data_IF_592767095213
#
_entry.id   IF_592767095213
#
_cell.length_a   1.000
_cell.length_b   1.000
_cell.length_c   1.000
_cell.angle_alpha   90.00
_cell.angle_beta   90.00
_cell.angle_gamma   90.00
#
_symmetry.space_group_name_H-M   'P 1'
#
loop_
_entity.id
_entity.type
_entity.pdbx_description
1 polymer ?
#
# COMPACT_ATOMS: atom_id res chain seq x y z
N UNK A 1 -14.47 -3.50 19.12
CA UNK A 1 -12.84 -4.09 18.54
C UNK A 1 -12.68 -4.77 18.13
N UNK A 2 -12.17 -5.79 17.35
CA UNK A 2 -11.91 -6.59 17.28
C UNK A 2 -10.34 -7.34 17.09
N UNK A 3 -9.86 -8.28 17.60
CA UNK A 3 -8.20 -8.49 17.74
C UNK A 3 -7.77 -8.34 16.14
N UNK A 4 -8.54 -8.24 15.17
CA UNK A 4 -8.38 -8.70 13.99
C UNK A 4 -8.53 -7.30 13.10
N UNK A 5 -8.40 -6.04 13.71
CA UNK A 5 -9.01 -4.65 13.20
C UNK A 5 -6.91 -4.29 13.00
N UNK A 6 -6.97 -3.10 12.57
CA UNK A 6 -6.01 -2.29 12.42
C UNK A 6 -6.29 -1.22 12.94
N UNK A 7 -5.56 -0.78 14.15
CA UNK A 7 -5.86 0.22 15.56
C UNK A 7 -4.91 0.72 15.37
N UNK A 8 -4.88 2.30 14.92
CA UNK A 8 -3.72 2.75 14.94
C UNK A 8 -4.19 4.29 16.38
N UNK A 9 -3.59 4.44 17.32
CA UNK A 9 -3.77 5.19 18.39
C UNK A 9 -2.26 6.57 18.48
N UNK A 10 -2.74 7.71 18.42
CA UNK A 10 -2.11 9.13 18.42
C UNK A 10 -0.44 8.45 17.72
N UNK A 11 -0.40 8.28 16.63
CA UNK A 11 0.44 8.16 15.83
C UNK A 11 1.12 9.28 15.19
N UNK A 12 2.49 9.68 15.90
CA UNK A 12 3.57 10.36 15.60
C UNK A 12 4.27 9.85 14.62
N UNK A 13 4.88 10.26 13.20
CA UNK A 13 5.58 9.99 12.47
C UNK A 13 6.77 11.30 11.92
N UNK A 14 7.82 10.93 11.56
CA UNK A 14 8.91 12.33 11.18
C UNK A 14 9.63 11.54 10.17
N UNK A 15 10.49 12.36 9.32
CA UNK A 15 11.36 11.80 8.45
C UNK A 15 12.62 11.12 9.03
N UNK A 16 13.54 10.21 9.00
CA UNK A 16 14.37 9.80 9.80
C UNK A 16 15.66 11.03 9.51
N UNK A 17 15.33 11.56 8.37
CA UNK A 17 16.59 12.59 8.16
C UNK A 17 16.19 14.24 8.87
N UNK A 18 15.26 13.91 9.41
CA UNK A 18 14.63 15.00 10.33
C UNK A 18 13.76 14.49 11.37
N UNK A 19 14.28 14.09 12.58
CA UNK A 19 13.30 13.65 13.32
C UNK A 19 12.40 14.70 13.96
N UNK A 20 13.11 15.66 14.50
CA UNK A 20 12.40 16.95 14.80
C UNK A 20 10.96 17.62 14.00
N UNK A 21 11.28 17.49 12.79
CA UNK A 21 10.02 17.50 11.74
C UNK A 21 8.51 16.53 12.25
N UNK A 22 7.53 16.71 12.65
CA UNK A 22 6.51 15.31 12.74
C UNK A 22 5.57 16.02 11.34
N UNK A 23 5.47 14.94 10.44
CA UNK A 23 4.63 14.74 9.41
C UNK A 23 3.40 14.38 9.83
N UNK A 24 3.25 13.45 10.55
CA UNK A 24 2.37 12.95 10.90
C UNK A 24 2.42 13.49 12.99
N UNK A 25 0.78 14.10 13.11
CA UNK A 25 0.68 14.62 14.62
C UNK A 25 -0.44 14.11 15.30
N UNK A 26 -0.26 13.01 16.00
CA UNK A 26 -1.50 11.97 16.33
C UNK A 26 -2.87 11.90 15.63
N UNK A 27 -2.36 10.76 14.75
CA UNK A 27 -2.99 9.69 14.02
C UNK A 27 -4.13 8.83 14.91
N UNK A 28 -5.38 9.37 14.73
CA UNK A 28 -5.88 8.02 15.23
C UNK A 28 -6.83 7.61 14.03
N UNK A 29 -7.25 6.22 13.81
CA UNK A 29 -7.75 5.20 12.59
C UNK A 29 -7.78 3.78 13.38
N UNK A 30 -8.94 3.37 13.08
CA UNK A 30 -9.34 1.99 13.03
C UNK A 30 -10.24 1.62 11.60
N UNK A 31 -9.65 0.63 11.26
CA UNK A 31 -9.72 -0.12 9.90
C UNK A 31 -10.43 -1.63 10.13
N UNK A 32 -11.43 -1.76 10.52
CA UNK A 32 -12.30 -3.28 10.55
C UNK A 32 -12.20 -4.42 9.32
N UNK A 33 -12.12 -5.43 9.42
CA UNK A 33 -12.19 -6.98 8.38
C UNK A 33 -13.82 -6.35 8.10
N UNK A 34 -13.55 -6.04 6.31
CA UNK A 34 -14.17 -6.33 5.38
C UNK A 34 -15.02 -4.47 5.56
N UNK A 35 -13.86 -3.72 5.80
CA UNK A 35 -14.52 -2.53 5.75
C UNK A 35 -13.41 -1.66 4.75
N UNK A 36 -13.79 -0.94 4.02
CA UNK A 36 -13.11 0.19 2.95
C UNK A 36 -13.01 1.19 3.37
N UNK A 37 -11.95 1.78 3.80
CA UNK A 37 -11.22 3.46 4.88
C UNK A 37 -11.06 4.37 3.61
N UNK A 38 -11.34 5.33 2.84
CA UNK A 38 -10.69 6.16 2.70
C UNK A 38 -9.83 7.78 3.02
N UNK A 39 -8.61 7.63 3.02
CA UNK A 39 -7.92 8.52 2.88
C UNK A 39 -7.75 9.81 1.70
N UNK A 40 -8.27 11.30 2.27
CA UNK A 40 -8.55 12.01 1.36
C UNK A 40 -7.78 13.02 2.24
N UNK A 41 -7.12 13.92 1.16
CA UNK A 41 -6.16 15.50 1.53
C UNK A 41 -5.66 15.97 0.97
N UNK A 42 -4.79 17.57 1.15
CA UNK A 42 -4.39 18.04 0.06
C UNK A 42 -2.73 17.07 0.04
N UNK A 43 -2.43 17.67 -1.36
CA UNK A 43 -0.94 17.12 -1.24
C UNK A 43 -0.22 17.53 0.15
N UNK A 44 0.84 17.01 0.12
CA UNK A 44 1.70 17.22 1.47
C UNK A 44 1.06 16.98 2.87
N UNK A 45 -0.43 16.65 2.81
CA UNK A 45 -1.04 16.30 4.06
C UNK A 45 -0.06 15.03 5.17
N UNK A 46 0.60 14.05 4.62
CA UNK A 46 1.19 13.20 5.05
C UNK A 46 0.51 11.65 4.36
N UNK A 47 0.00 11.25 3.80
CA UNK A 47 -1.33 10.37 3.28
C UNK A 47 -0.31 9.34 3.35
N UNK A 48 0.61 9.23 1.94
CA UNK A 48 1.70 8.63 1.74
C UNK A 48 2.54 8.01 3.02
N UNK A 49 3.18 9.18 3.67
CA UNK A 49 4.03 9.17 4.72
C UNK A 49 2.93 8.13 5.93
N UNK A 50 1.85 7.71 6.19
CA UNK A 50 1.03 6.83 7.02
C UNK A 50 0.98 5.49 6.28
N UNK A 51 1.36 5.33 4.99
CA UNK A 51 1.16 4.16 4.17
C UNK A 51 2.81 3.49 4.65
N UNK A 52 3.45 4.31 4.11
CA UNK A 52 4.94 4.20 4.57
C UNK A 52 5.18 3.45 6.20
N UNK A 53 4.56 4.75 6.91
CA UNK A 53 4.75 4.11 8.79
C UNK A 53 4.20 3.06 9.15
N UNK A 54 2.98 2.36 8.24
CA UNK A 54 2.61 1.33 8.66
C UNK A 54 3.73 0.18 7.93
N UNK A 55 3.96 0.84 6.76
CA UNK A 55 4.60 -1.17 6.58
C UNK A 55 5.89 -0.83 6.99
N UNK A 56 6.49 0.05 7.63
CA UNK A 56 7.86 0.52 8.55
C UNK A 56 8.79 0.70 7.23
N UNK A 57 8.66 1.40 6.71
CA UNK A 57 9.50 2.17 5.36
C UNK A 57 10.31 2.71 6.01
N UNK A 58 11.91 2.73 5.98
CA UNK A 58 13.23 2.79 6.43
C UNK A 58 13.51 4.57 6.16
N UNK A 59 12.90 5.46 5.83
CA UNK A 59 12.74 6.62 5.27
C UNK A 59 12.31 7.85 6.59
N UNK A 60 11.24 6.26 7.60
CA UNK A 60 10.20 7.14 8.27
C UNK A 60 10.76 6.66 10.09
N UNK A 61 10.89 7.17 10.91
CA UNK A 61 10.19 7.06 12.59
C UNK A 61 9.57 7.60 12.89
N UNK A 62 8.54 6.65 13.43
CA UNK A 62 7.83 6.70 14.77
C UNK A 62 7.78 7.38 16.09
N UNK A 63 7.62 8.63 16.26
CA UNK A 63 8.53 9.53 17.02
C UNK A 63 7.42 8.82 18.39
N UNK A 64 5.91 8.47 18.25
CA UNK A 64 5.11 8.14 19.34
C UNK A 64 3.57 7.92 18.78
N UNK A 65 3.00 6.81 19.90
CA UNK A 65 2.10 6.32 19.19
C UNK A 65 2.03 4.76 19.54
N UNK A 66 0.39 4.33 18.96
CA UNK A 66 1.23 2.93 18.48
C UNK A 66 0.31 2.48 17.84
N UNK A 67 0.43 0.98 16.97
CA UNK A 67 -0.42 0.62 15.42
C UNK A 67 -0.29 -1.11 16.32
N UNK A 68 -1.69 -1.29 16.27
CA UNK A 68 -1.73 -3.09 16.63
C UNK A 68 -2.60 -3.63 15.20
N UNK A 69 -2.28 -4.58 14.65
CA UNK A 69 -2.64 -5.86 13.86
C UNK A 69 -2.69 -6.80 13.99
N UNK A 70 -3.82 -7.56 14.27
CA UNK A 70 -3.79 -8.82 14.42
C UNK A 70 -3.62 -8.47 16.36
N UNK A 71 -3.73 -7.74 16.77
CA UNK A 71 -3.16 -7.41 18.10
C UNK A 71 -2.05 -7.63 18.60
N UNK A 72 -1.28 -7.56 17.45
CA UNK A 72 -0.05 -7.52 17.53
C UNK A 72 0.71 -5.92 17.43
N UNK A 73 1.86 -5.32 17.88
CA UNK A 73 2.52 -3.91 17.93
C UNK A 73 3.20 -4.06 16.14
N UNK A 74 3.13 -3.13 15.93
CA UNK A 74 3.96 -3.46 14.27
C UNK A 74 4.43 -3.18 14.86
N UNK A 75 4.86 -1.74 15.60
CA UNK A 75 6.35 -0.76 15.19
C UNK A 75 7.32 -1.98 15.20
N UNK A 76 7.06 -3.17 16.62
CA UNK A 76 8.38 -4.06 16.99
C UNK A 76 8.41 -4.99 15.95
N UNK A 77 7.98 -4.44 14.56
CA UNK A 77 8.27 -6.33 13.82
C UNK A 77 8.96 -4.79 12.23
N UNK A 78 9.60 -5.98 11.93
CA UNK A 78 10.26 -5.36 10.33
C UNK A 78 9.51 -5.80 9.15
N UNK A 79 9.70 -4.94 8.04
CA UNK A 79 8.60 -4.99 6.90
C UNK A 79 8.36 -6.17 6.43
N UNK A 80 9.29 -7.35 6.32
CA UNK A 80 8.90 -8.67 5.98
C UNK A 80 7.94 -9.30 7.08
N UNK A 81 7.95 -9.02 8.16
CA UNK A 81 7.42 -9.87 9.12
C UNK A 81 5.80 -9.21 8.82
N UNK A 82 5.57 -7.79 8.84
CA UNK A 82 4.42 -7.24 7.95
C UNK A 82 3.81 -7.86 7.20
N UNK A 83 4.88 -7.99 6.11
CA UNK A 83 3.94 -8.93 5.40
C UNK A 83 3.66 -10.11 5.68
N UNK A 84 4.75 -11.14 6.39
CA UNK A 84 3.91 -11.88 6.33
C UNK A 84 2.34 -12.05 7.37
N UNK A 85 2.39 -11.04 7.92
CA UNK A 85 1.18 -11.18 8.65
C UNK A 85 -0.08 -10.18 7.59
N UNK A 86 -0.40 -10.70 6.54
CA UNK A 86 -0.90 -10.40 5.71
C UNK A 86 -1.19 -8.92 5.20
N UNK A 87 -0.48 -8.12 5.49
CA UNK A 87 -0.69 -6.69 4.92
C UNK A 87 -0.04 -6.93 3.36
N UNK A 88 -0.06 -5.49 3.04
CA UNK A 88 -0.09 -5.85 1.25
C UNK A 88 -0.05 -3.87 1.72
N UNK A 89 1.27 -3.33 1.05
CA UNK A 89 1.12 -1.94 0.11
C UNK A 89 1.39 -1.78 -1.60
N UNK A 90 0.12 -1.56 -1.96
CA UNK A 90 0.26 -0.99 -3.39
C UNK A 90 1.13 0.69 -3.57
N UNK A 91 2.12 0.55 -4.40
CA UNK A 91 2.68 2.18 -3.89
C UNK A 91 2.66 2.72 -4.95
N UNK A 92 2.68 4.33 -4.62
CA UNK A 92 2.33 4.82 -5.83
C UNK A 92 3.14 5.16 -6.85
N UNK A 93 4.40 4.54 -7.15
CA UNK A 93 5.30 4.80 -7.74
C UNK A 93 6.19 3.52 -7.48
N UNK A 94 5.61 1.88 -8.41
CA UNK A 94 6.33 1.11 -8.08
C UNK A 94 7.63 0.87 -9.07
N UNK A 95 8.60 0.21 -8.53
CA UNK A 95 9.82 0.19 -8.60
C UNK A 95 10.09 -1.10 -9.74
N UNK A 96 11.14 -0.69 -10.59
CA UNK A 96 11.63 -1.80 -11.43
C UNK A 96 12.89 -2.69 -10.24
N UNK A 97 12.60 -4.30 -11.20
CA UNK A 97 13.31 -4.69 -10.42
C UNK A 97 14.19 -5.40 -11.68
N UNK A 98 15.19 -5.02 -12.44
CA UNK A 98 15.78 -6.05 -12.94
C UNK A 98 16.47 -7.47 -12.95
N UNK A 99 16.46 -8.41 -13.86
CA UNK A 99 16.80 -9.62 -14.09
C UNK A 99 15.81 -10.77 -12.75
N UNK A 100 14.93 -10.17 -12.10
CA UNK A 100 13.80 -10.24 -11.65
C UNK A 100 12.45 -10.72 -12.06
N UNK A 101 12.22 -11.92 -13.22
CA UNK A 101 10.79 -12.44 -13.67
C UNK A 101 9.93 -11.77 -12.81
N UNK A 102 8.84 -11.59 -13.07
CA UNK A 102 7.02 -11.55 -12.48
C UNK A 102 7.31 -12.97 -11.70
N UNK A 103 6.85 -14.39 -12.45
CA UNK A 103 6.87 -14.93 -12.20
C UNK A 103 7.91 -15.55 -10.96
N UNK A 104 8.84 -15.42 -11.11
CA UNK A 104 9.71 -15.60 -9.56
C UNK A 104 9.58 -15.20 -8.61
N UNK A 105 9.37 -13.72 -8.75
CA UNK A 105 9.03 -12.92 -7.76
C UNK A 105 7.61 -13.55 -6.84
N UNK A 106 6.38 -13.51 -7.66
CA UNK A 106 4.49 -13.69 -7.58
C UNK A 106 5.33 -14.93 -6.50
N UNK A 107 6.49 -15.99 -7.20
CA UNK A 107 6.19 -17.80 -6.54
C UNK A 107 7.19 -17.43 -5.10
N UNK A 108 7.74 -16.39 -5.18
CA UNK A 108 8.84 -16.09 -3.78
C UNK A 108 7.65 -15.40 -2.89
N UNK A 109 6.83 -14.76 -3.09
CA UNK A 109 6.10 -13.71 -2.46
C UNK A 109 5.21 -14.88 -1.61
N UNK A 110 4.35 -15.51 -3.02
CA UNK A 110 3.69 -16.49 -2.23
C UNK A 110 4.55 -17.51 -1.17
N UNK A 111 5.09 -18.36 -1.30
CA UNK A 111 6.13 -19.05 -0.52
C UNK A 111 6.17 -18.11 0.90
N UNK A 112 6.22 -16.91 0.73
CA UNK A 112 7.30 -16.02 1.98
C UNK A 112 5.98 -16.02 2.82
N UNK A 113 4.29 -15.38 2.29
CA UNK A 113 3.60 -15.73 2.72
C UNK A 113 2.95 -16.98 3.43
N UNK A 114 2.58 -18.17 2.92
CA UNK A 114 2.23 -19.25 3.19
C UNK A 114 3.23 -19.65 4.66
N UNK A 115 4.71 -19.52 4.50
CA UNK A 115 5.31 -19.55 5.80
C UNK A 115 5.02 -18.62 6.74
N UNK A 116 4.46 -17.63 6.62
CA UNK A 116 4.06 -17.00 7.76
C UNK A 116 3.15 -17.04 8.29
N UNK A 117 2.18 -17.66 7.31
CA UNK A 117 0.81 -17.81 7.88
C UNK A 117 1.05 -19.69 8.93
N UNK A 118 1.25 -19.98 8.15
CA UNK A 118 1.91 -21.43 8.54
C UNK A 118 3.09 -21.85 9.29
N UNK A 119 3.86 -21.10 10.17
CA UNK A 119 5.14 -21.52 10.61
C UNK A 119 5.95 -22.70 10.87
N UNK A 120 6.28 -23.76 9.64
CA UNK A 120 7.09 -25.07 10.29
C UNK A 120 8.66 -24.78 10.30
N UNK A 121 8.46 -24.97 11.88
CA UNK A 121 10.19 -24.44 12.44
C UNK A 121 10.97 -25.80 11.85
N UNK A 122 10.76 -26.51 11.14
CA UNK A 122 11.71 -27.74 10.19
C UNK A 122 11.36 -27.04 8.71
N UNK A 123 11.25 -25.93 7.97
CA UNK A 123 11.70 -25.60 7.10
C UNK A 123 12.11 -23.79 7.24
N UNK A 124 13.67 -24.27 6.45
CA UNK A 124 14.16 -22.62 6.50
C UNK A 124 13.49 -21.54 5.65
N UNK A 125 13.09 -20.56 6.38
CA UNK A 125 12.67 -19.78 5.29
C UNK A 125 13.15 -19.21 4.44
N UNK A 126 14.32 -19.44 3.90
CA UNK A 126 15.36 -19.20 2.95
C UNK A 126 15.07 -19.96 2.38
N UNK A 127 14.64 -21.73 1.97
CA UNK A 127 14.30 -22.10 1.25
C UNK A 127 13.03 -22.22 0.46
N UNK A 128 13.28 -21.53 -0.39
CA UNK A 128 11.92 -21.41 -1.24
C UNK A 128 11.14 -22.52 -2.00
N UNK A 129 12.09 -23.59 -1.75
CA UNK A 129 11.63 -24.69 -2.49
C UNK A 129 11.09 -25.86 -1.22
N UNK A 130 11.34 -25.41 -0.53
CA UNK A 130 10.84 -27.08 0.79
C UNK A 130 9.41 -26.16 1.72
N UNK A 131 7.94 -26.94 1.22
CA UNK A 131 7.34 -25.87 1.32
C UNK A 131 6.23 -25.45 0.75
N UNK A 132 7.23 -24.89 -0.61
CA UNK A 132 6.31 -23.76 -1.14
C UNK A 132 5.46 -24.67 -2.15
N UNK A 133 4.45 -23.55 -2.95
CA UNK A 133 3.25 -23.94 -3.44
C UNK A 133 4.10 -24.26 -4.83
N UNK A 134 3.24 -25.73 -5.33
CA UNK A 134 3.58 -26.93 -6.36
C UNK A 134 3.58 -25.96 -7.67
N UNK A 135 4.47 -26.08 -8.52
CA UNK A 135 4.40 -25.23 -9.61
C UNK A 135 3.32 -25.62 -10.52
N UNK A 136 2.41 -26.13 -10.73
CA UNK A 136 0.90 -26.69 -11.17
C UNK A 136 0.07 -25.91 -11.02
N UNK A 137 -0.21 -25.84 -9.37
CA UNK A 137 -0.73 -24.85 -8.47
C UNK A 137 -0.50 -23.70 -8.72
N UNK A 138 0.66 -22.92 -8.66
CA UNK A 138 1.16 -21.68 -8.82
C UNK A 138 0.72 -21.40 -10.03
N UNK A 139 0.94 -22.00 -11.58
CA UNK A 139 0.82 -21.45 -12.95
C UNK A 139 -0.15 -21.50 -12.78
N UNK A 140 -1.66 -22.55 -12.26
CA UNK A 140 -3.15 -22.09 -12.44
C UNK A 140 -3.38 -20.90 -11.81
N UNK A 141 -3.03 -20.87 -10.74
CA UNK A 141 -3.40 -19.65 -9.51
C UNK A 141 -2.95 -18.12 -10.41
N UNK A 142 -1.76 -17.96 -11.21
CA UNK A 142 -1.14 -16.56 -11.71
C UNK A 142 -2.30 -16.51 -12.70
N UNK A 143 -2.90 -17.82 -13.73
CA UNK A 143 -3.33 -17.58 -15.01
C UNK A 143 -4.68 -16.88 -14.56
N UNK A 144 -5.34 -17.45 -13.50
CA UNK A 144 -6.47 -17.29 -13.25
C UNK A 144 -6.65 -15.62 -12.85
N UNK A 145 -5.54 -15.08 -12.03
CA UNK A 145 -5.58 -14.37 -11.59
C UNK A 145 -5.36 -12.96 -12.59
N UNK A 146 -4.42 -13.38 -13.71
CA UNK A 146 -3.82 -12.58 -14.63
C UNK A 146 -5.33 -12.26 -15.42
N UNK A 147 -6.28 -13.60 -16.11
CA UNK A 147 -7.26 -13.04 -16.27
C UNK A 147 -8.02 -12.14 -15.96
N UNK A 148 -8.49 -12.11 -14.61
CA UNK A 148 -9.29 -11.50 -13.84
C UNK A 148 -8.91 -10.06 -14.10
N UNK A 149 -7.84 -9.97 -14.10
CA UNK A 149 -7.04 -8.24 -14.56
C UNK A 149 -6.67 -7.98 -16.03
N UNK A 150 -7.28 -8.60 -16.64
CA UNK A 150 -7.23 -8.42 -18.20
C UNK A 150 -5.97 -8.58 -18.36
N UNK A 151 -5.10 -9.33 -18.18
CA UNK A 151 -3.25 -8.88 -18.31
C UNK A 151 -2.80 -10.26 -19.53
N UNK A 152 -1.68 -10.18 -20.17
CA UNK A 152 -1.40 -10.92 -20.85
C UNK A 152 -0.37 -11.55 -20.64
N UNK A 153 -0.66 -12.89 -20.87
CA UNK A 153 0.14 -14.26 -19.82
C UNK A 153 1.85 -14.04 -20.41
N UNK A 154 2.30 -13.06 -21.24
CA UNK A 154 3.50 -12.92 -21.57
C UNK A 154 4.67 -11.81 -20.81
N UNK A 155 3.62 -11.57 -19.84
CA UNK A 155 4.05 -10.82 -18.89
C UNK A 155 4.77 -11.51 -17.66
N UNK A 156 4.59 -12.26 -17.02
CA UNK A 156 4.79 -13.40 -16.57
C UNK A 156 6.25 -14.03 -16.55
N UNK A 157 6.72 -13.77 -17.65
CA UNK A 157 8.47 -14.03 -18.09
C UNK A 157 9.13 -12.68 -18.09
N UNK A 158 8.47 -11.50 -18.27
CA UNK A 158 9.11 -10.32 -18.10
C UNK A 158 9.43 -10.16 -16.60
N UNK A 159 10.48 -9.00 -16.58
CA UNK A 159 11.56 -8.57 -15.01
C UNK A 159 10.12 -7.81 -14.54
N UNK A 160 10.24 -7.09 -12.98
CA UNK A 160 9.20 -7.04 -12.56
C UNK A 160 9.36 -5.26 -12.65
N UNK A 161 8.09 -4.84 -13.48
CA UNK A 161 7.94 -3.21 -13.85
C UNK A 161 9.12 -2.37 -14.91
N UNK A 162 10.28 -3.56 -15.22
CA UNK A 162 11.22 -3.00 -16.30
C UNK A 162 10.85 -3.24 -17.86
N UNK A 163 10.28 -1.41 -18.30
CA UNK A 163 9.96 -1.34 -19.46
C UNK A 163 8.71 -1.60 -19.59
N UNK A 164 7.64 -1.24 -18.09
CA UNK A 164 6.13 -1.20 -18.05
C UNK A 164 5.86 0.10 -17.90
N UNK A 165 4.57 -0.11 -18.85
CA UNK A 165 3.54 1.29 -18.35
C UNK A 165 3.16 1.50 -17.62
N UNK A 166 2.51 2.82 -17.22
CA UNK A 166 2.31 2.96 -15.66
C UNK A 166 1.19 2.13 -15.53
N UNK A 167 0.26 1.81 -16.36
CA UNK A 167 -1.43 0.89 -16.26
C UNK A 167 -0.81 -0.87 -16.32
N UNK A 168 0.20 -1.08 -16.42
CA UNK A 168 1.11 -2.43 -16.65
C UNK A 168 1.61 -2.63 -15.29
N UNK A 169 1.92 -1.49 -14.78
CA UNK A 169 2.55 -1.19 -13.21
C UNK A 169 1.25 -1.62 -12.14
N UNK A 170 0.91 -0.86 -12.09
CA UNK A 170 -0.52 -1.06 -11.65
C UNK A 170 -1.28 -2.02 -11.65
N UNK A 171 -1.28 -3.06 -12.47
CA UNK A 171 -2.63 -3.99 -13.05
C UNK A 171 -0.89 -5.60 -12.20
N UNK A 172 0.21 -4.84 -12.27
CA UNK A 172 1.43 -5.74 -11.50
C UNK A 172 0.98 -6.01 -9.89
N UNK A 173 0.55 -4.56 -9.69
CA UNK A 173 0.36 -4.32 -8.39
C UNK A 173 -0.68 -5.11 -7.55
N UNK A 174 -1.98 -4.99 -8.37
CA UNK A 174 -2.90 -5.88 -8.32
C UNK A 174 -2.94 -7.28 -8.66
N UNK A 175 -2.07 -7.72 -9.75
CA UNK A 175 -1.92 -9.08 -9.66
C UNK A 175 -1.01 -9.29 -8.41
N UNK A 176 -0.38 -9.03 -7.91
CA UNK A 176 -0.15 -9.17 -6.73
C UNK A 176 -0.80 -9.65 -5.74
N UNK A 177 -1.56 -8.23 -5.71
CA UNK A 177 -2.82 -8.13 -4.11
C UNK A 177 -3.32 -9.54 -4.34
N UNK A 178 -3.79 -9.85 -5.91
CA UNK A 178 -4.92 -11.08 -5.92
C UNK A 178 -4.53 -11.92 -5.59
N UNK A 179 -3.00 -12.41 -5.39
CA UNK A 179 -2.35 -13.62 -5.21
C UNK A 179 -2.07 -14.43 -3.98
N UNK A 180 -1.76 -13.18 -3.26
CA UNK A 180 -1.11 -12.47 -2.00
C UNK A 180 -2.97 -12.91 -0.89
N UNK A 181 -3.58 -12.29 -1.60
CA UNK A 181 -5.04 -12.30 -0.54
C UNK A 181 -4.35 -11.72 0.69
N UNK A 182 -4.16 -10.58 0.56
CA UNK A 182 -3.71 -10.21 2.04
C UNK A 182 -5.40 -9.80 3.00
N UNK A 183 -5.17 -9.62 4.38
CA UNK A 183 -6.29 -9.39 5.30
C UNK A 183 -6.18 -7.98 5.33
N UNK A 184 -5.11 -7.24 5.17
CA UNK A 184 -5.16 -5.26 5.04
C UNK A 184 -4.31 -5.27 3.83
N UNK A 185 -4.79 -4.05 2.83
CA UNK A 185 -4.69 -3.45 2.03
C UNK A 185 -4.49 -1.93 1.98
N UNK A 186 -3.43 -1.76 1.74
CA UNK A 186 -3.13 -0.42 2.08
C UNK A 186 -2.89 0.20 0.64
N UNK A 187 -3.72 0.74 -0.27
CA UNK A 187 -3.66 1.01 -1.62
C UNK A 187 -3.52 2.67 -1.76
N UNK A 188 -2.04 2.99 -1.92
CA UNK A 188 -1.78 4.57 -2.20
C UNK A 188 -1.09 4.92 -3.75
N UNK A 189 -2.17 5.86 -3.85
CA UNK A 189 -2.42 6.36 -5.35
C UNK A 189 -2.57 5.53 -6.01
N UNK A 190 -3.09 4.77 -6.13
CA UNK A 190 -3.47 3.50 -7.05
C UNK A 190 -4.40 3.70 -8.70
N UNK A 191 -4.85 5.02 -8.81
CA UNK A 191 -5.56 5.82 -9.39
C UNK A 191 -4.08 6.86 -10.13
N UNK A 192 -3.15 7.13 -9.74
CA UNK A 192 -2.19 8.60 -10.20
C UNK A 192 -1.85 7.51 -12.28
N UNK A 193 -1.57 9.08 -12.52
CA UNK A 193 -1.13 8.28 -13.80
C UNK A 193 -1.73 7.26 -14.79
N UNK A 194 -3.54 6.74 -14.34
CA UNK A 194 -3.74 5.90 -15.42
C UNK A 194 -4.88 7.16 -15.79
N UNK A 195 -5.19 6.23 -17.31
CA UNK A 195 -6.04 6.64 -18.06
C UNK A 195 -7.83 6.01 -17.65
N UNK A 196 -8.99 6.31 -17.76
CA UNK A 196 -10.23 5.94 -17.45
C UNK A 196 -10.34 4.36 -17.36
N UNK A 197 -9.79 3.63 -18.64
CA UNK A 197 -10.16 2.18 -18.86
C UNK A 197 -8.44 1.18 -18.18
N UNK A 198 -7.81 1.97 -17.54
CA UNK A 198 -7.57 1.46 -16.89
C UNK A 198 -7.72 1.88 -15.40
N UNK A 199 -8.26 2.62 -14.83
CA UNK A 199 -8.44 2.55 -13.69
C UNK A 199 -9.84 1.56 -13.46
N UNK A 200 -10.62 2.00 -14.09
CA UNK A 200 -11.72 0.79 -14.03
C UNK A 200 -11.39 -0.52 -14.04
N UNK A 201 -10.08 -0.86 -14.36
CA UNK A 201 -10.18 -2.37 -14.36
C UNK A 201 -9.03 -2.76 -13.17
N UNK A 202 -8.50 -1.71 -12.52
CA UNK A 202 -7.91 -1.48 -11.35
C UNK A 202 -9.03 -1.45 -10.65
N UNK A 203 -10.02 -0.45 -10.16
CA UNK A 203 -11.12 -1.13 -9.15
C UNK A 203 -11.67 -2.36 -9.09
N UNK A 204 -12.37 -2.20 -10.89
CA UNK A 204 -12.88 -4.03 -10.77
C UNK A 204 -12.07 -5.02 -10.10
N UNK A 205 -11.16 -4.96 -10.76
CA UNK A 205 -9.92 -6.35 -9.95
C UNK A 205 -10.14 -6.13 -7.91
N UNK A 206 -9.65 -4.93 -7.76
CA UNK A 206 -9.84 -4.72 -6.44
C UNK A 206 -11.47 -5.00 -6.04
N UNK A 207 -12.55 -4.57 -6.44
CA UNK A 207 -13.87 -5.09 -5.67
C UNK A 207 -13.86 -6.34 -5.92
N UNK A 208 -13.66 -7.11 -7.24
CA UNK A 208 -13.54 -8.61 -7.54
C UNK A 208 -12.85 -9.12 -6.15
N UNK A 209 -11.43 -8.84 -5.43
CA UNK A 209 -11.02 -9.59 -4.45
C UNK A 209 -11.31 -8.83 -2.99
N UNK A 210 -12.53 -7.69 -2.82
CA UNK A 210 -12.95 -7.53 -1.45
C UNK A 210 -13.33 -8.93 -0.95
N UNK A 211 -13.45 -8.90 0.65
CA UNK A 211 -13.95 -10.31 0.86
C UNK A 211 -14.27 -9.91 2.55
N UNK A 212 -15.37 -10.23 3.71
CA UNK A 212 -15.18 -9.91 4.75
C UNK A 212 -14.02 -9.98 5.84
N UNK A 213 -12.98 -10.52 5.44
CA UNK A 213 -12.00 -10.89 6.20
C UNK A 213 -10.64 -9.67 5.42
N UNK A 214 -10.87 -9.00 4.82
CA UNK A 214 -10.00 -7.79 3.97
C UNK A 214 -10.19 -6.60 4.05
N UNK A 215 -9.74 -5.91 5.31
CA UNK A 215 -9.84 -4.16 5.57
C UNK A 215 -8.87 -3.62 4.68
N UNK A 216 -9.70 -2.59 3.82
CA UNK A 216 -8.69 -1.56 2.64
C UNK A 216 -8.32 -0.57 3.63
N UNK A 217 -7.41 0.23 3.15
CA UNK A 217 -7.11 1.42 3.55
C UNK A 217 -7.06 2.25 2.09
N UNK A 218 -7.37 2.91 1.26
CA UNK A 218 -7.68 3.56 0.22
C UNK A 218 -6.99 5.16 0.24
N UNK A 219 -6.06 5.13 -0.03
CA UNK A 219 -5.41 6.48 -0.13
C UNK A 219 -5.31 6.99 -1.57
N UNK A 220 -5.84 7.67 -1.93
CA UNK A 220 -6.48 8.82 -3.28
C UNK A 220 -6.89 10.51 -3.23
N UNK A 221 -5.93 11.25 -3.56
CA UNK A 221 -6.99 12.36 -3.95
C UNK A 221 -7.74 13.11 -5.26
N UNK A 222 -8.61 11.83 -5.72
CA UNK A 222 -9.46 11.84 -6.86
C UNK A 222 -10.45 10.62 -6.00
N UNK A 223 -11.97 11.98 -6.58
CA UNK A 223 -13.29 10.93 -6.25
C UNK A 223 -13.25 9.96 -7.15
N UNK A 224 -12.70 9.90 -8.10
CA UNK A 224 -13.24 9.16 -9.31
C UNK A 224 -13.25 7.70 -9.10
N UNK A 225 -12.16 7.07 -8.56
CA UNK A 225 -11.41 6.20 -7.66
C UNK A 225 -13.11 5.53 -6.81
N UNK A 226 -13.52 6.33 -6.17
CA UNK A 226 -14.38 6.15 -4.67
C UNK A 226 -15.98 6.09 -5.70
N UNK A 227 -15.89 6.47 -6.71
CA UNK A 227 -16.78 6.08 -7.70
C UNK A 227 -17.17 4.48 -7.93
N UNK A 228 -16.30 4.22 -7.94
CA UNK A 228 -15.45 2.17 -8.20
C UNK A 228 -15.95 1.70 -7.13
N UNK A 229 -15.15 1.60 -6.04
CA UNK A 229 -14.74 1.64 -5.08
C UNK A 229 -15.07 2.58 -3.71
N UNK A 230 -16.89 1.39 -3.58
CA UNK A 230 -17.30 2.57 -2.41
C UNK A 230 -16.60 2.60 -1.15
N UNK A 231 -16.31 3.58 -0.27
CA UNK A 231 -15.38 3.56 0.71
C UNK A 231 -16.97 2.92 2.04
N UNK A 232 -16.67 2.87 2.91
CA UNK A 232 -17.65 2.63 4.43
C UNK A 232 -17.41 4.21 5.02
N UNK A 233 -16.17 4.67 5.22
CA UNK A 233 -16.13 5.88 5.71
C UNK A 233 -14.73 6.43 5.45
N UNK A 234 -14.51 7.15 4.69
CA UNK A 234 -13.98 8.84 4.22
C UNK A 234 -13.06 10.04 5.51
N UNK A 235 -12.40 9.96 5.52
CA UNK A 235 -11.06 10.86 6.12
C UNK A 235 -10.49 11.80 5.65
N UNK A 236 -10.57 12.72 5.91
CA UNK A 236 -9.95 14.33 5.52
C UNK A 236 -8.74 14.11 6.32
N UNK A 237 -7.48 13.77 5.81
CA UNK A 237 -6.08 13.96 6.50
C UNK A 237 -5.93 15.25 5.93
N UNK A 238 -5.16 16.63 6.69
CA UNK A 238 -4.65 17.75 6.79
C UNK A 238 -3.94 17.92 7.58
N UNK A 239 -2.51 18.64 7.49
CA UNK A 239 -1.56 18.96 8.57
C UNK A 239 -0.98 18.09 9.50
N UNK A 240 -1.47 16.64 8.73
CA UNK A 240 -0.50 15.60 9.93
C UNK A 240 -1.19 15.00 10.49
N UNK A 241 -2.61 15.34 10.51
CA UNK A 241 -3.99 15.24 11.36
C UNK A 241 -5.46 14.76 10.97
N UNK A 242 -5.86 13.90 11.38
CA UNK A 242 -7.25 13.48 10.53
C UNK A 242 -8.29 14.60 11.42
N UNK A 243 -8.72 15.51 10.05
CA UNK A 243 -9.74 16.32 10.74
C UNK A 243 -10.81 16.40 10.48
N UNK A 244 -11.46 15.30 9.92
CA UNK A 244 -12.80 15.34 9.74
C UNK A 244 -13.22 13.94 8.96
N UNK A 245 -13.63 12.81 9.76
CA UNK A 245 -14.45 11.73 9.20
C UNK A 245 -15.78 11.78 9.02
N UNK A 246 -16.21 10.80 7.76
CA UNK A 246 -17.77 10.75 7.37
C UNK A 246 -17.98 9.49 6.26
N UNK A 247 -18.79 9.57 5.51
CA UNK A 247 -19.72 8.67 4.55
C UNK A 247 -19.54 8.92 3.45
N UNK A 248 -19.73 8.36 2.65
CA UNK A 248 -19.48 8.95 0.94
C UNK A 248 -19.99 10.10 0.41
N UNK A 249 -21.18 10.46 1.34
CA UNK A 249 -21.57 12.30 1.36
C UNK A 249 -20.12 12.77 1.50
N UNK A 250 -19.11 12.95 2.10
CA UNK A 250 -17.83 13.96 2.57
C UNK A 250 -17.29 13.77 1.26
N UNK A 251 -17.36 12.48 0.47
CA UNK A 251 -16.19 12.54 -0.97
C UNK A 251 -16.97 13.40 -1.70
N UNK A 252 -18.41 13.32 -1.79
CA UNK A 252 -18.80 14.55 -3.11
C UNK A 252 -18.81 15.46 -2.81
N UNK A 253 -18.88 15.95 -1.08
CA UNK A 253 -18.67 17.56 -1.04
C UNK A 253 -17.23 18.00 -0.93
N UNK A 254 -15.89 17.46 -0.62
CA UNK A 254 -14.48 17.14 -1.15
C UNK A 254 -14.29 17.69 -2.41
N UNK A 255 -15.24 16.92 -3.77
CA UNK A 255 -15.10 17.15 -4.93
C UNK A 255 -15.73 18.45 -5.20
N UNK A 256 -16.86 19.02 -4.71
CA UNK A 256 -18.27 20.23 -5.14
C UNK A 256 -17.02 21.25 -4.78
N UNK A 257 -16.70 21.19 -3.64
CA UNK A 257 -16.14 22.58 -2.48
C UNK A 257 -14.94 22.49 -2.39
N UNK A 258 -14.16 21.96 -2.71
CA UNK A 258 -12.63 21.31 -2.16
C UNK A 258 -12.43 21.05 -0.45
N UNK A 259 -10.41 21.45 -0.59
CA UNK A 259 -10.24 21.10 0.94
C UNK A 259 -10.53 22.59 1.48
N UNK A 260 -10.52 23.77 1.27
CA UNK A 260 -10.48 24.95 1.42
C UNK A 260 -11.65 25.34 2.48
N UNK A 261 -12.92 25.40 2.41
CA UNK A 261 -13.77 25.46 3.07
C UNK A 261 -13.24 24.60 4.37
N UNK A 262 -13.51 23.46 3.96
CA UNK A 262 -13.02 22.31 5.69
C UNK A 262 -12.02 22.48 6.46
N UNK A 263 -11.00 22.99 5.70
CA UNK A 263 -9.86 23.59 6.14
C UNK A 263 -10.08 24.89 7.43
N UNK A 264 -10.72 25.94 6.28
CA UNK A 264 -11.41 27.00 6.76
C UNK A 264 -12.22 26.84 8.28
N UNK A 265 -12.67 25.99 8.28
CA UNK A 265 -14.06 25.54 10.07
C UNK A 265 -13.37 25.03 10.56
N UNK A 266 -12.20 24.03 10.50
CA UNK A 266 -11.06 23.27 11.38
C UNK A 266 -9.98 24.44 11.97
N UNK A 267 -10.47 25.67 11.44
CA UNK A 267 -9.16 27.13 11.56
C UNK A 267 -7.85 26.43 11.02
N UNK A 268 -7.52 25.95 10.63
CA UNK A 268 -6.22 25.65 9.46
C UNK A 268 -6.06 26.38 8.35
N UNK A 269 -5.14 27.05 7.99
CA UNK A 269 -4.70 27.57 6.34
C UNK A 269 -5.10 26.43 5.62
N UNK A 270 -5.14 26.41 4.54
CA UNK A 270 -4.43 26.03 3.66
C UNK A 270 -3.46 25.66 2.90
N UNK A 271 -2.22 24.81 3.47
CA UNK A 271 -0.79 24.78 2.97
C UNK A 271 -0.41 25.64 1.72
N UNK A 272 -0.46 26.18 0.86
CA UNK A 272 0.31 26.54 0.08
C UNK A 272 1.40 25.41 -0.07
N UNK A 273 1.09 24.10 -0.99
CA UNK A 273 2.45 22.94 -1.14
C UNK A 273 3.66 23.90 -1.17
N UNK A 274 4.13 23.34 -0.18
CA UNK A 274 5.93 23.13 -0.41
C UNK A 274 5.83 21.67 -0.63
N UNK A 275 6.20 21.57 -1.87
CA UNK A 275 6.24 19.78 -2.59
C UNK A 275 7.49 19.46 -1.54
N UNK A 276 6.99 18.47 -0.73
CA UNK A 276 8.16 17.73 0.29
C UNK A 276 9.02 17.16 -0.99
N UNK A 277 10.27 17.35 -0.42
CA UNK A 277 11.17 16.79 -1.67
C UNK A 277 10.87 15.57 -1.82
N UNK A 278 10.71 15.14 -3.30
CA UNK A 278 10.36 14.14 -3.99
C UNK A 278 11.71 13.39 -3.88
N UNK A 279 11.36 12.09 -2.98
CA UNK A 279 13.01 11.07 -2.38
C UNK A 279 13.63 10.69 -3.59
N UNK A 280 14.78 11.31 -4.33
CA UNK A 280 15.03 10.70 -5.22
C UNK A 280 15.51 9.48 -5.41
N UNK A 281 15.26 8.99 -6.82
CA UNK A 281 15.84 7.66 -6.61
C UNK A 281 17.13 7.38 -6.24
N UNK A 282 17.49 6.77 -5.21
CA UNK A 282 18.76 6.24 -4.58
C UNK A 282 19.63 5.94 -5.74
N UNK A 283 20.82 6.51 -6.33
CA UNK A 283 21.60 5.78 -7.28
C UNK A 283 21.86 4.79 -6.91
N UNK A 284 21.50 3.75 -7.31
CA UNK A 284 22.41 2.16 -7.19
C UNK A 284 23.77 2.58 -7.41
N UNK A 285 24.47 2.19 -6.18
CA UNK A 285 25.91 2.50 -6.01
C UNK A 285 26.67 0.90 -6.89
N UNK A 286 27.69 1.65 -8.10
CA UNK A 286 28.18 1.09 -8.94
C UNK A 286 29.04 0.25 -8.05
N UNK A 287 29.47 -1.01 -8.62
CA UNK A 287 30.22 -1.46 -7.88
C UNK A 287 31.84 -1.37 -8.60
N UNK A 288 32.50 -0.36 -7.49
CA UNK A 288 33.61 -0.58 -8.08
C UNK A 288 34.33 -1.56 -8.32
N UNK A 289 34.82 -1.58 -9.86
CA UNK A 289 35.82 -2.44 -10.60
C UNK A 289 37.43 -2.27 -9.47
N UNK A 290 37.43 -3.19 -8.85
CA UNK A 290 38.95 -3.33 -8.28
C UNK A 290 39.92 -3.83 -9.76
N UNK A 291 40.78 -3.05 -10.60
CA UNK A 291 41.91 -3.45 -11.13
C UNK A 291 42.61 -3.84 -10.61
N UNK A 292 42.53 -5.13 -10.51
CA UNK A 292 43.99 -6.06 -10.64
C UNK A 292 44.57 -5.91 -10.92
N UNK A 293 46.27 -5.59 -10.87
CA UNK A 293 46.97 -5.71 -11.77
C UNK A 293 48.05 -6.78 -11.45
#
# INVERSE_FOLDING_TARGET
MSDQDLVISALHVAPVANPDHEILKGIDLTVGQGEVHAIMGPNGSGKTTLAYALMGHPAYVVTSGKVLWQGQDLLKLSVDKRARLCMFLAFQYPMAVPGLSVASFLRSAINAHRLGLNPDPTVDPTDAFKGGIPMGEFRKLVREKMALLKMDESIAARYVNEGFSGGEKKRLEMLQMAVLEPQMAILDETDSGLDIDALRIVAEGVNAMLNPKMGVLLITHYQRLLNYITPDTVHVLAAGRIILSGGKDLALRLEAEGYEPILAAEGLEAAVGDEAPEAAPEKAAEPAMETAH
#
